data_IF_891177031539
#
_entry.id   IF_891177031539
#
_cell.length_a   1.000
_cell.length_b   1.000
_cell.length_c   1.000
_cell.angle_alpha   90.00
_cell.angle_beta   90.00
_cell.angle_gamma   90.00
#
_symmetry.space_group_name_H-M   'P 1'
#
loop_
_entity.id
_entity.type
_entity.pdbx_description
1 polymer ?
#
# COMPACT_ATOMS: atom_id res chain seq x y z
N UNK A 1 11.72 -8.83 -13.68
CA UNK A 1 11.79 -7.63 -13.40
C UNK A 1 11.40 -7.96 -11.86
N UNK A 2 12.47 -6.84 -10.91
CA UNK A 2 11.84 -6.58 -9.64
C UNK A 2 10.72 -5.89 -9.68
N UNK A 3 9.70 -6.28 -8.91
CA UNK A 3 8.68 -5.88 -8.55
C UNK A 3 8.11 -6.03 -7.25
N UNK A 4 7.74 -4.50 -6.16
CA UNK A 4 6.90 -4.19 -4.85
C UNK A 4 5.57 -4.68 -5.27
N UNK A 5 4.98 -5.65 -4.61
CA UNK A 5 3.13 -5.00 -4.57
C UNK A 5 2.87 -5.00 -3.08
N UNK A 6 2.30 -3.98 -3.72
CA UNK A 6 2.41 -2.92 -2.10
C UNK A 6 0.95 -2.45 -1.74
N UNK A 7 0.59 -3.05 -0.22
CA UNK A 7 -0.84 -2.72 0.08
C UNK A 7 -0.49 -1.80 1.38
N UNK A 8 -1.72 -1.29 1.65
CA UNK A 8 -2.12 -0.42 2.74
C UNK A 8 -3.00 -1.03 3.80
N UNK A 9 -2.85 -2.13 3.63
CA UNK A 9 -3.63 -3.17 5.05
C UNK A 9 -2.46 -5.08 4.81
N UNK A 10 -3.01 -5.29 5.63
CA UNK A 10 -2.81 -6.30 6.07
C UNK A 10 -3.04 -7.77 5.45
N UNK A 11 -3.02 -9.19 5.38
CA UNK A 11 -3.60 -9.99 4.71
C UNK A 11 -4.21 -10.75 5.74
N UNK A 12 -5.43 -11.60 5.65
CA UNK A 12 -6.13 -12.44 6.43
C UNK A 12 -6.20 -13.67 5.63
N UNK A 13 -6.20 -14.88 6.11
CA UNK A 13 -6.29 -15.90 5.91
C UNK A 13 -7.70 -16.45 5.41
N UNK A 14 -8.38 -15.92 5.57
CA UNK A 14 -9.84 -15.87 5.44
C UNK A 14 -10.82 -14.87 4.72
N UNK A 15 -9.96 -14.32 4.08
CA UNK A 15 -10.41 -13.15 3.11
C UNK A 15 -10.27 -13.56 1.73
N UNK A 16 -11.48 -13.44 0.63
CA UNK A 16 -11.35 -13.44 -0.75
C UNK A 16 -10.19 -12.51 -1.30
N UNK A 17 -10.30 -11.61 -0.86
CA UNK A 17 -9.80 -10.49 -1.03
C UNK A 17 -8.01 -10.96 -0.82
N UNK A 18 -7.41 -11.55 0.11
CA UNK A 18 -6.18 -11.68 0.64
C UNK A 18 -5.52 -13.09 -0.45
N UNK A 19 -6.74 -14.28 -0.55
CA UNK A 19 -6.75 -14.90 -1.89
C UNK A 19 -6.29 -14.59 -3.05
N UNK A 20 -6.97 -13.43 -3.49
CA UNK A 20 -6.98 -12.64 -5.25
C UNK A 20 -5.57 -12.18 -5.17
N UNK A 21 -5.03 -11.59 -4.13
CA UNK A 21 -3.80 -10.63 -3.95
C UNK A 21 -2.63 -11.65 -4.01
N UNK A 22 -2.71 -13.04 -3.16
CA UNK A 22 -1.65 -14.03 -3.03
C UNK A 22 -2.20 -14.74 -4.18
N UNK A 23 -2.33 -15.08 -5.28
CA UNK A 23 -2.98 -15.10 -6.65
C UNK A 23 -2.43 -14.06 -7.60
N UNK A 24 -2.51 -13.35 -7.50
CA UNK A 24 -1.79 -12.47 -8.44
C UNK A 24 -0.23 -11.99 -8.18
N UNK A 25 -0.03 -12.15 -7.05
CA UNK A 25 1.30 -12.50 -6.61
C UNK A 25 2.10 -13.86 -7.29
N UNK A 26 1.63 -14.82 -7.52
CA UNK A 26 1.80 -15.70 -7.78
C UNK A 26 1.89 -16.12 -9.78
N UNK A 27 0.79 -15.10 -10.00
CA UNK A 27 0.93 -15.34 -11.34
C UNK A 27 2.02 -14.26 -11.76
N UNK A 28 2.46 -13.12 -11.10
CA UNK A 28 3.40 -11.99 -11.72
C UNK A 28 4.95 -13.14 -11.42
N UNK A 29 4.92 -14.11 -10.55
CA UNK A 29 6.03 -14.98 -10.52
C UNK A 29 6.00 -15.78 -11.58
N UNK A 30 4.92 -16.37 -11.80
CA UNK A 30 4.63 -17.37 -12.67
C UNK A 30 5.58 -16.90 -14.10
N UNK A 31 4.68 -15.64 -14.11
CA UNK A 31 5.75 -14.49 -15.43
C UNK A 31 7.20 -14.40 -15.45
N UNK A 32 7.93 -14.96 -14.41
CA UNK A 32 9.40 -14.94 -14.40
C UNK A 32 9.76 -13.53 -13.83
N UNK A 33 8.64 -12.78 -12.88
CA UNK A 33 9.21 -11.47 -12.30
C UNK A 33 9.43 -12.48 -10.82
N UNK A 34 10.21 -11.40 -10.32
CA UNK A 34 10.60 -11.62 -8.30
C UNK A 34 9.86 -10.52 -7.97
N UNK A 35 8.62 -11.06 -6.98
CA UNK A 35 8.13 -10.12 -6.48
C UNK A 35 8.49 -9.97 -4.40
N UNK A 36 8.14 -9.13 -4.26
CA UNK A 36 8.19 -8.69 -2.50
C UNK A 36 6.94 -8.31 -2.23
N UNK A 37 6.42 -8.91 -1.35
CA UNK A 37 5.20 -8.36 -1.25
C UNK A 37 4.88 -7.47 0.51
N UNK A 38 4.50 -6.22 0.12
CA UNK A 38 4.52 -5.35 0.90
C UNK A 38 3.82 -4.72 1.86
N UNK A 39 3.22 -5.61 2.93
CA UNK A 39 1.82 -5.38 3.27
C UNK A 39 2.09 -4.50 5.16
N UNK A 40 1.29 -4.12 5.53
CA UNK A 40 0.96 -3.53 6.86
C UNK A 40 0.00 -4.43 7.97
N UNK A 41 1.01 -4.73 8.93
CA UNK A 41 0.11 -5.44 10.17
C UNK A 41 0.36 -4.91 11.48
N UNK A 42 -0.07 -5.64 12.17
CA UNK A 42 -0.52 -5.41 13.84
C UNK A 42 0.26 -6.55 14.36
N UNK A 43 1.45 -6.60 14.84
CA UNK A 43 2.00 -7.85 15.86
C UNK A 43 1.37 -8.29 17.20
N UNK A 44 1.61 -9.21 17.45
CA UNK A 44 1.48 -9.79 18.67
C UNK A 44 1.33 -8.50 19.91
N UNK A 45 2.78 -8.28 19.85
CA UNK A 45 2.89 -7.40 21.07
C UNK A 45 1.95 -5.77 21.02
N UNK A 46 1.13 -5.77 20.17
CA UNK A 46 0.24 -4.45 19.93
C UNK A 46 1.53 -3.21 18.81
N UNK A 47 2.36 -3.46 17.93
CA UNK A 47 3.24 -2.79 17.72
C UNK A 47 3.01 -2.80 16.06
N UNK A 48 2.86 -1.58 15.44
CA UNK A 48 2.15 -1.30 14.23
C UNK A 48 3.22 -1.43 13.01
N UNK A 49 3.51 -2.25 12.00
CA UNK A 49 4.93 -3.22 11.12
C UNK A 49 4.01 -2.49 9.84
N UNK A 50 5.48 -2.37 8.87
CA UNK A 50 5.39 -2.32 7.60
C UNK A 50 5.71 -3.36 7.60
N UNK A 51 5.62 -4.73 6.38
CA UNK A 51 6.67 -5.60 6.04
C UNK A 51 6.89 -5.77 4.59
N UNK A 52 7.93 -6.81 4.27
CA UNK A 52 8.14 -7.27 3.00
C UNK A 52 8.31 -8.53 3.09
N UNK A 53 7.91 -9.40 2.54
CA UNK A 53 8.22 -10.33 2.73
C UNK A 53 7.52 -11.68 3.98
N UNK A 54 7.47 -11.19 5.09
CA UNK A 54 7.00 -11.21 6.27
C UNK A 54 8.42 -10.68 7.37
N UNK A 55 9.08 -9.86 6.70
CA UNK A 55 9.89 -9.26 7.52
C UNK A 55 9.73 -7.65 7.92
N UNK A 56 10.14 -7.91 9.14
CA UNK A 56 9.53 -5.97 9.78
C UNK A 56 10.47 -4.82 9.21
N UNK A 57 10.21 -4.17 8.04
CA UNK A 57 11.65 -2.82 7.78
C UNK A 57 10.91 -1.64 8.18
N UNK A 58 10.19 -1.75 8.60
CA UNK A 58 9.23 -0.29 9.73
C UNK A 58 8.75 -0.94 11.27
N UNK A 59 9.09 -0.48 12.15
CA UNK A 59 8.10 -0.61 13.32
C UNK A 59 7.11 1.05 13.72
N UNK A 60 6.34 1.50 13.71
CA UNK A 60 5.75 2.76 13.88
C UNK A 60 5.71 2.49 15.54
N UNK A 61 5.45 1.18 16.55
CA UNK A 61 5.29 1.61 17.85
C UNK A 61 3.79 1.18 18.21
N UNK A 62 3.30 1.76 18.93
CA UNK A 62 1.59 1.62 19.83
C UNK A 62 0.84 2.37 19.73
N UNK A 63 -0.75 2.06 20.01
CA UNK A 63 -1.50 3.23 19.89
C UNK A 63 -1.55 4.36 19.14
N UNK A 64 -2.13 5.62 19.27
CA UNK A 64 -2.80 6.99 18.44
C UNK A 64 -1.53 7.22 17.49
N UNK A 65 -0.09 7.66 18.21
CA UNK A 65 0.42 8.17 16.93
C UNK A 65 1.40 7.35 16.40
N UNK A 66 1.35 5.97 16.70
CA UNK A 66 2.02 5.02 15.40
C UNK A 66 0.99 4.90 14.27
N UNK A 67 -0.41 4.89 14.66
CA UNK A 67 -1.46 4.78 13.80
C UNK A 67 -1.49 6.27 12.88
N UNK A 68 -0.90 6.92 13.23
CA UNK A 68 -0.84 8.75 12.26
C UNK A 68 0.76 8.42 11.69
N UNK A 69 1.94 8.07 12.39
CA UNK A 69 2.87 8.04 12.00
C UNK A 69 2.85 7.14 10.29
N UNK A 70 2.29 5.61 10.58
CA UNK A 70 1.93 4.77 9.44
C UNK A 70 1.05 5.34 8.19
N UNK A 71 0.15 6.38 8.58
CA UNK A 71 0.01 7.34 7.67
C UNK A 71 0.77 8.06 6.55
N UNK A 72 1.92 8.87 7.17
CA UNK A 72 2.52 9.95 7.12
C UNK A 72 3.48 9.43 6.00
N UNK A 73 4.65 8.34 6.97
CA UNK A 73 5.36 7.72 6.53
C UNK A 73 5.91 6.78 5.88
N UNK A 74 6.42 6.55 4.82
CA UNK A 74 6.87 5.61 3.52
C UNK A 74 8.15 5.62 2.85
N UNK A 75 9.27 6.28 3.99
CA UNK A 75 10.54 6.33 3.65
C UNK A 75 11.34 4.75 3.87
N UNK A 76 10.69 4.10 4.14
CA UNK A 76 11.27 2.37 4.50
C UNK A 76 10.87 1.73 2.99
N UNK A 77 9.63 2.38 2.45
CA UNK A 77 9.36 1.70 0.62
C UNK A 77 9.98 1.87 0.17
N UNK A 78 10.74 3.48 0.29
CA UNK A 78 11.50 3.61 -0.82
C UNK A 78 12.59 3.37 -0.70
N UNK A 79 13.49 3.23 0.66
CA UNK A 79 14.93 2.94 0.50
C UNK A 79 14.57 1.39 0.33
N UNK A 80 13.82 0.58 0.47
CA UNK A 80 13.34 -0.81 0.20
C UNK A 80 13.78 -1.01 -1.50
N UNK A 81 12.80 -0.07 -1.86
CA UNK A 81 12.89 -0.22 -3.22
C UNK A 81 14.05 0.22 -4.31
N UNK A 82 14.85 0.90 -3.28
CA UNK A 82 15.88 1.38 -3.87
C UNK A 82 17.26 0.45 -4.06
N UNK A 83 17.56 -0.11 -2.59
CA UNK A 83 18.31 -0.90 -2.49
C UNK A 83 17.98 -1.91 -3.02
N UNK A 84 17.07 -2.61 -3.37
CA UNK A 84 16.98 -4.32 -3.90
C UNK A 84 16.32 -3.90 -5.31
N UNK A 85 16.96 -2.29 -6.05
CA UNK A 85 17.03 -2.35 -7.89
C UNK A 85 15.28 -2.85 -8.35
N UNK A 86 14.51 -2.16 -7.25
CA UNK A 86 12.79 -2.82 -7.92
C UNK A 86 12.23 -1.78 -9.04
N UNK A 87 12.28 -2.03 -9.83
CA UNK A 87 11.78 -1.64 -11.10
C UNK A 87 10.38 -1.06 -11.79
N UNK A 88 9.64 -1.67 -10.33
CA UNK A 88 7.97 -1.92 -10.46
C UNK A 88 7.65 -1.68 -9.14
N UNK A 89 6.57 -0.12 -8.63
CA UNK A 89 5.64 -0.62 -8.14
C UNK A 89 4.71 -1.05 -8.26
N UNK A 90 3.61 -2.30 -7.79
CA UNK A 90 2.72 -2.46 -8.32
C UNK A 90 1.65 -2.13 -6.88
N UNK A 91 0.68 -1.13 -7.13
CA UNK A 91 -0.04 -0.33 -5.80
C UNK A 91 -1.36 -1.17 -6.21
N UNK A 92 -1.92 -1.79 -4.93
CA UNK A 92 -3.86 -2.00 -4.71
C UNK A 92 -3.67 -0.76 -4.07
N UNK A 93 -4.62 -0.15 -4.37
CA UNK A 93 -4.60 1.62 -3.77
C UNK A 93 -6.61 1.09 -3.42
N UNK A 94 -6.71 1.50 -1.78
CA UNK A 94 -7.92 1.15 -1.43
C UNK A 94 -7.99 2.95 -0.36
N UNK A 95 -8.31 4.11 -0.92
CA UNK A 95 -8.90 5.10 -0.13
C UNK A 95 -7.42 5.55 0.52
N UNK A 96 -5.85 5.34 -0.51
CA UNK A 96 -4.61 6.01 0.25
C UNK A 96 -3.98 6.87 -0.44
N UNK A 97 -5.18 7.44 -1.67
CA UNK A 97 -4.25 8.99 -2.33
C UNK A 97 -4.42 9.65 -1.11
N UNK A 98 -3.11 10.22 -0.59
CA UNK A 98 -2.82 11.92 -0.02
C UNK A 98 -1.52 12.02 -0.48
N UNK A 99 -1.33 13.35 0.17
CA UNK A 99 0.02 14.23 0.11
C UNK A 99 1.23 13.07 -0.09
N UNK A 100 1.13 12.47 1.26
CA UNK A 100 2.38 11.49 1.58
C UNK A 100 2.99 10.49 0.84
N UNK A 101 1.44 9.79 0.44
CA UNK A 101 1.78 8.54 -1.01
C UNK A 101 1.71 9.50 -2.36
N UNK A 102 1.66 10.68 -2.43
CA UNK A 102 1.67 11.74 -3.92
C UNK A 102 3.55 11.43 -3.93
N UNK A 103 4.24 12.03 -2.48
CA UNK A 103 5.58 11.87 -2.07
C UNK A 103 6.01 10.92 -2.33
N UNK A 104 5.53 9.94 -1.93
CA UNK A 104 6.55 8.37 -2.32
C UNK A 104 6.65 8.37 -3.88
N UNK A 105 5.33 8.36 -4.28
CA UNK A 105 5.30 7.72 -5.69
C UNK A 105 6.48 8.89 -6.93
N UNK A 106 6.58 10.22 -6.18
CA UNK A 106 7.30 11.20 -7.01
C UNK A 106 8.53 11.12 -6.69
N UNK A 107 8.77 10.57 -5.68
CA UNK A 107 10.42 10.13 -4.92
C UNK A 107 10.53 8.72 -6.16
N UNK A 108 9.67 7.78 -6.16
CA UNK A 108 9.57 6.79 -6.78
C UNK A 108 10.16 6.70 -8.44
N UNK A 109 9.51 7.17 -9.04
CA UNK A 109 9.37 8.33 -10.46
C UNK A 109 10.55 8.73 -10.65
N UNK A 110 11.05 9.75 -9.86
CA UNK A 110 12.44 10.36 -10.10
C UNK A 110 13.67 9.42 -9.98
N UNK A 111 13.31 8.31 -8.97
CA UNK A 111 14.55 7.24 -9.08
C UNK A 111 14.12 6.08 -10.49
N UNK A 112 13.54 6.69 -11.03
CA UNK A 112 13.48 5.70 -12.48
C UNK A 112 12.75 4.52 -12.29
N UNK A 113 11.95 4.11 -11.26
CA UNK A 113 10.73 3.15 -10.93
C UNK A 113 9.29 3.88 -11.11
N UNK A 114 8.85 2.46 -12.00
CA UNK A 114 7.71 3.06 -12.84
C UNK A 114 6.35 2.23 -11.77
N UNK A 115 5.17 2.70 -11.65
CA UNK A 115 4.45 2.59 -10.94
C UNK A 115 3.05 2.10 -11.45
N UNK A 116 2.70 1.19 -11.04
CA UNK A 116 1.00 1.08 -12.02
C UNK A 116 0.22 0.48 -10.90
N UNK A 117 -0.85 1.14 -10.83
CA UNK A 117 -1.69 1.03 -9.63
C UNK A 117 -3.44 0.39 -10.43
N UNK A 118 -3.80 -0.80 -9.16
CA UNK A 118 -4.83 -1.45 -9.57
C UNK A 118 -5.84 -0.56 -8.80
N UNK A 119 -7.18 -0.02 -9.12
CA UNK A 119 -7.94 0.45 -8.61
C UNK A 119 -9.51 -1.10 -8.21
N UNK A 120 -9.15 -1.71 -7.02
CA UNK A 120 -10.00 -3.09 -7.27
C UNK A 120 -11.57 -2.96 -7.30
N UNK A 121 -11.84 -1.60 -6.84
CA UNK A 121 -13.21 -1.48 -6.75
C UNK A 121 -13.71 -0.07 -7.25
N UNK A 122 -14.54 -0.08 -8.42
CA UNK A 122 -14.56 1.53 -8.85
C UNK A 122 -15.81 2.09 -7.61
N UNK A 123 -15.47 2.75 -7.01
CA UNK A 123 -16.58 3.75 -5.87
C UNK A 123 -17.82 4.42 -5.73
N UNK A 124 -18.73 3.50 -5.92
CA UNK A 124 -20.34 4.42 -5.83
C UNK A 124 -20.14 4.69 -4.72
N UNK A 125 -20.76 6.15 -4.89
CA UNK A 125 -21.19 7.54 -4.14
C UNK A 125 -22.25 6.72 -3.19
N UNK A 126 -23.14 6.27 -3.95
CA UNK A 126 -24.03 5.60 -2.96
C UNK A 126 -23.73 4.73 -1.22
N UNK A 127 -22.84 3.75 -1.43
CA UNK A 127 -22.18 2.84 -1.21
C UNK A 127 -21.78 3.85 0.67
N UNK A 128 -21.05 5.21 0.21
CA UNK A 128 -20.58 5.60 1.08
C UNK A 128 -21.57 6.36 2.40
N UNK A 129 -22.67 6.16 1.90
CA UNK A 129 -23.53 7.31 2.42
C UNK A 129 -24.00 7.24 3.96
N UNK A 130 -23.59 5.82 4.35
CA UNK A 130 -23.74 4.89 5.83
C UNK A 130 -22.72 5.14 6.53
N UNK A 131 -21.50 5.59 5.92
CA UNK A 131 -20.06 5.54 6.83
C UNK A 131 -19.63 6.52 7.70
N UNK A 132 -18.89 6.85 8.61
CA UNK A 132 -18.71 7.65 9.84
C UNK A 132 -18.51 8.68 9.24
N UNK A 133 -18.55 9.85 9.16
CA UNK A 133 -17.74 11.19 8.74
C UNK A 133 -16.49 10.86 8.23
N UNK A 134 -15.75 10.88 10.04
CA UNK A 134 -14.13 10.69 9.06
C UNK A 134 -13.93 9.89 8.50
N UNK A 135 -14.30 9.02 7.67
CA UNK A 135 -14.06 7.62 6.57
C UNK A 135 -14.44 8.80 5.49
N UNK A 136 -15.93 9.32 5.67
CA UNK A 136 -16.16 10.10 4.29
C UNK A 136 -14.95 10.91 4.09
N UNK A 137 -14.83 11.64 4.99
CA UNK A 137 -13.65 12.91 4.37
C UNK A 137 -12.67 12.38 4.23
N UNK A 138 -12.13 10.77 4.49
CA UNK A 138 -10.64 10.34 4.25
C UNK A 138 -11.15 9.65 2.81
N UNK A 139 -12.00 9.71 1.97
CA UNK A 139 -12.67 8.94 0.86
C UNK A 139 -12.53 10.17 0.03
N UNK A 140 -12.97 11.53 0.38
CA UNK A 140 -13.11 12.71 -0.57
C UNK A 140 -11.75 13.74 -0.49
N UNK A 141 -10.85 13.10 0.17
CA UNK A 141 -9.46 13.24 0.43
C UNK A 141 -8.76 12.86 -0.76
N UNK A 142 -9.24 11.06 -0.88
CA UNK A 142 -8.53 10.72 -1.78
C UNK A 142 -9.04 10.67 -3.12
N UNK A 143 -10.16 10.88 -3.59
CA UNK A 143 -10.90 11.52 -4.68
C UNK A 143 -9.67 12.59 -5.10
N UNK A 144 -9.84 13.64 -4.22
CA UNK A 144 -9.30 14.68 -4.88
C UNK A 144 -7.56 14.08 -5.60
N UNK A 145 -7.03 13.47 -4.14
CA UNK A 145 -5.85 13.51 -4.62
C UNK A 145 -5.26 12.13 -5.72
N UNK A 146 -6.11 11.30 -6.04
CA UNK A 146 -6.24 10.05 -6.49
C UNK A 146 -6.11 10.88 -8.64
N UNK A 147 -6.48 11.84 -8.85
CA UNK A 147 -6.25 12.49 -10.23
C UNK A 147 -5.07 13.18 -10.50
N UNK A 148 -4.29 13.02 -8.95
CA UNK A 148 -2.93 13.51 -9.50
C UNK A 148 -1.84 12.40 -9.43
N UNK A 149 -2.78 11.64 -9.05
CA UNK A 149 -1.57 10.14 -9.42
C UNK A 149 -1.81 9.49 -11.09
N UNK A 150 -2.97 9.70 -11.26
CA UNK A 150 -3.07 9.20 -12.70
C UNK A 150 -2.15 10.24 -13.98
#
# INVERSE_FOLDING_TARGET
MNIIYLLFHGLSPYSGISKKILHQVKGFEACGHRVSLCTYSIADNGHRVRMINNEIIEDYGTGKPAAAKRRVSYQCIYRYAVTHQVELIYVRSFHNANPFTIRLFSKLRKAGIKIAMEIPTYPYDSEYAGFPLVTRLGIQVDKVFRKTLA
#
